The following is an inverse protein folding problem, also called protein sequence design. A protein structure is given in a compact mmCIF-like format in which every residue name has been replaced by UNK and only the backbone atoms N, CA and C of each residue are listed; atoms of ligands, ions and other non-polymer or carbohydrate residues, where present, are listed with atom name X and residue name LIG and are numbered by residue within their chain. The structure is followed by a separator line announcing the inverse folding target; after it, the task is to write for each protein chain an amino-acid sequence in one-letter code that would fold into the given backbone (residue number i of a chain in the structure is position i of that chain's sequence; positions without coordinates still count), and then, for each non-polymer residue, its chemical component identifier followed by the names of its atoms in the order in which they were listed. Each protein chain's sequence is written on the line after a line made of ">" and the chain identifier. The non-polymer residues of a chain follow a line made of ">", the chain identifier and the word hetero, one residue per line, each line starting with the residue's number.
data_IF_941695076182
#
_entry.id   IF_941695076182
#
_cell.length_a   1.000
_cell.length_b   1.000
_cell.length_c   1.000
_cell.angle_alpha   90.00
_cell.angle_beta   90.00
_cell.angle_gamma   90.00
#
_symmetry.space_group_name_H-M   'P 1'
#
loop_
_entity.id
_entity.type
_entity.pdbx_description
1 polymer ?
#
# COMPACT_ATOMS: atom_id res chain seq x y z
N UNK A 1 12.75 -22.74 17.92
CA UNK A 1 12.75 -20.93 18.65
C UNK A 1 11.93 -20.50 17.68
N UNK A 2 11.47 -20.58 18.64
CA UNK A 2 9.90 -18.91 18.36
C UNK A 2 10.87 -17.47 17.07
N UNK A 3 10.46 -17.33 16.00
CA UNK A 3 11.13 -16.08 15.08
C UNK A 3 10.36 -14.90 15.60
N UNK A 4 11.15 -14.08 15.03
CA UNK A 4 10.88 -12.57 16.29
C UNK A 4 10.39 -11.55 15.02
N UNK A 5 9.64 -10.99 15.34
CA UNK A 5 9.13 -10.18 13.92
C UNK A 5 8.28 -9.14 14.70
N UNK A 6 8.59 -7.70 14.02
CA UNK A 6 8.31 -6.08 14.88
C UNK A 6 7.28 -5.75 13.67
N UNK A 7 6.61 -4.85 13.78
CA UNK A 7 6.10 -3.40 13.17
C UNK A 7 6.65 -2.19 14.05
N UNK A 8 7.59 -1.15 13.24
CA UNK A 8 7.92 0.07 13.77
C UNK A 8 7.70 1.18 13.05
N UNK A 9 6.96 1.96 13.79
CA UNK A 9 6.54 3.58 13.74
C UNK A 9 6.10 4.45 14.84
N UNK A 10 5.94 5.63 14.08
CA UNK A 10 5.53 6.41 14.94
C UNK A 10 4.50 7.58 14.58
N UNK A 11 3.24 7.90 15.28
CA UNK A 11 2.64 6.59 16.26
C UNK A 11 2.23 5.33 15.59
N UNK A 12 2.49 4.49 16.47
CA UNK A 12 2.49 2.77 16.37
C UNK A 12 1.08 1.64 16.94
N UNK A 13 0.46 2.98 18.34
CA UNK A 13 -0.11 1.91 18.81
C UNK A 13 -1.70 1.39 18.62
N UNK A 14 -2.16 2.01 17.34
CA UNK A 14 -2.99 2.00 16.55
C UNK A 14 -2.65 0.83 16.07
N UNK A 15 -1.78 0.26 15.73
CA UNK A 15 -1.48 -0.96 14.35
C UNK A 15 -2.06 -2.00 14.93
N UNK A 16 -2.89 -2.65 13.86
CA UNK A 16 -3.70 -4.55 13.95
C UNK A 16 -2.44 -5.22 13.33
N UNK A 17 -1.20 -5.22 12.47
CA UNK A 17 -0.34 -5.86 12.34
C UNK A 17 0.30 -7.20 13.07
N UNK A 18 0.35 -6.32 14.48
CA UNK A 18 0.55 -8.24 15.54
C UNK A 18 -0.77 -8.97 15.55
N UNK A 19 -1.88 -8.50 15.49
CA UNK A 19 -3.43 -9.52 15.82
C UNK A 19 -3.25 -10.13 14.38
N UNK A 20 -3.12 -9.70 13.27
CA UNK A 20 -3.05 -10.78 11.64
C UNK A 20 -1.64 -10.94 11.80
N UNK A 21 -0.37 -11.25 11.95
CA UNK A 21 0.07 -12.16 12.03
C UNK A 21 0.32 -12.58 12.88
N UNK A 22 -0.43 -12.79 13.70
CA UNK A 22 -0.46 -14.23 15.03
C UNK A 22 -1.61 -14.60 14.46
N UNK A 23 -2.68 -14.27 13.68
CA UNK A 23 -3.61 -15.33 13.30
C UNK A 23 -3.48 -15.49 11.74
N UNK A 24 -2.44 -15.10 10.91
CA UNK A 24 -1.59 -15.93 10.03
C UNK A 24 -0.86 -17.39 10.33
N UNK A 25 0.09 -16.76 11.50
CA UNK A 25 0.53 -17.66 12.58
C UNK A 25 -0.39 -19.16 12.70
N UNK A 26 -1.29 -18.47 13.33
CA UNK A 26 -2.10 -19.45 13.96
C UNK A 26 -2.79 -20.73 12.72
N UNK A 27 -3.09 -19.97 12.00
CA UNK A 27 -3.62 -20.82 10.82
C UNK A 27 -2.24 -21.44 9.82
N UNK A 28 -1.72 -20.99 9.70
CA UNK A 28 -0.48 -21.74 8.89
C UNK A 28 0.42 -22.72 10.30
N UNK A 29 0.46 -22.77 10.91
CA UNK A 29 0.90 -23.39 11.97
C UNK A 29 2.56 -23.48 12.10
N UNK A 30 2.79 -21.07 11.81
CA UNK A 30 4.26 -21.28 12.12
C UNK A 30 4.58 -20.77 13.39
N UNK A 31 5.25 -20.92 14.38
CA UNK A 31 6.26 -20.51 15.51
C UNK A 31 6.42 -18.92 15.62
N UNK A 32 5.73 -18.17 15.76
CA UNK A 32 6.79 -16.44 15.82
C UNK A 32 5.68 -15.91 16.91
N UNK A 33 6.09 -14.72 17.04
CA UNK A 33 6.21 -13.52 18.17
C UNK A 33 5.78 -12.16 17.00
N UNK A 34 5.04 -11.58 17.21
CA UNK A 34 5.45 -10.25 16.73
C UNK A 34 4.72 -9.43 17.50
N UNK A 35 5.58 -8.17 17.34
CA UNK A 35 5.48 -6.92 18.75
C UNK A 35 5.52 -5.47 17.79
N UNK A 36 5.18 -4.36 18.57
CA UNK A 36 5.07 -2.87 18.25
C UNK A 36 6.15 -2.41 18.69
N UNK A 37 6.61 -1.99 17.57
CA UNK A 37 8.07 -0.89 18.39
C UNK A 37 8.05 0.44 18.30
N UNK A 38 7.95 0.96 18.69
CA UNK A 38 7.90 2.95 18.92
C UNK A 38 9.00 2.99 18.80
N UNK A 39 9.39 4.00 17.36
CA UNK A 39 10.79 4.39 17.39
C UNK A 39 10.74 6.24 17.68
N UNK A 40 11.76 6.93 17.87
CA UNK A 40 11.93 8.41 17.99
C UNK A 40 11.97 8.44 16.48
N UNK A 41 11.56 9.54 16.10
CA UNK A 41 11.45 10.46 15.07
C UNK A 41 12.92 10.67 14.16
N UNK A 42 14.19 10.62 14.62
CA UNK A 42 15.40 10.36 14.78
C UNK A 42 16.13 9.45 14.72
N UNK A 43 15.11 8.57 15.83
CA UNK A 43 15.75 6.99 15.96
C UNK A 43 15.93 5.87 15.41
N UNK A 44 14.99 6.02 14.02
CA UNK A 44 14.68 4.63 13.16
C UNK A 44 15.96 3.72 13.48
N UNK A 45 16.86 4.55 12.59
CA UNK A 45 17.81 3.18 12.19
C UNK A 45 18.76 2.75 13.28
N UNK A 46 19.07 3.13 14.52
CA UNK A 46 19.29 2.73 15.28
C UNK A 46 18.30 1.62 15.58
N UNK A 47 17.03 1.87 16.04
CA UNK A 47 16.01 1.16 16.36
C UNK A 47 16.42 -0.37 15.58
N UNK A 48 16.22 0.32 14.33
CA UNK A 48 15.91 -1.46 13.43
C UNK A 48 16.99 -1.95 13.35
N UNK A 49 18.30 -1.47 13.54
CA UNK A 49 19.91 -2.41 13.73
C UNK A 49 19.31 -3.62 15.12
N UNK A 50 19.07 -2.41 16.28
CA UNK A 50 18.81 -3.41 17.32
C UNK A 50 18.27 -3.90 17.01
N UNK A 51 17.09 -4.18 16.88
CA UNK A 51 16.17 -5.03 16.61
C UNK A 51 16.84 -6.83 15.67
N UNK A 52 17.49 -6.22 14.66
CA UNK A 52 17.68 -7.28 14.16
C UNK A 52 19.48 -7.99 14.51
N UNK A 53 20.17 -6.95 15.61
CA UNK A 53 21.31 -7.32 16.13
C UNK A 53 20.54 -8.36 17.57
N UNK A 54 19.87 -8.34 17.89
CA UNK A 54 19.16 -9.32 18.71
C UNK A 54 18.12 -10.29 18.14
N UNK A 55 18.61 -11.13 16.95
CA UNK A 55 18.36 -12.02 15.76
C UNK A 55 16.57 -11.62 15.22
N UNK A 56 16.51 -10.23 15.08
CA UNK A 56 14.76 -10.01 14.61
C UNK A 56 14.88 -10.80 13.12
N UNK A 57 13.53 -11.43 13.06
CA UNK A 57 13.56 -12.48 11.70
C UNK A 57 13.11 -11.17 10.38
N UNK A 58 12.38 -10.60 10.82
CA UNK A 58 11.45 -9.54 9.91
C UNK A 58 11.17 -8.33 10.58
N UNK A 59 11.27 -7.25 9.92
CA UNK A 59 10.61 -6.09 10.28
C UNK A 59 9.46 -5.06 9.40
N UNK A 60 7.98 -5.20 9.54
CA UNK A 60 7.00 -3.92 8.74
C UNK A 60 7.43 -2.70 9.48
N UNK A 61 7.56 -1.92 8.47
CA UNK A 61 7.98 -0.61 8.64
C UNK A 61 6.78 0.57 8.15
N UNK A 62 6.31 1.30 9.20
CA UNK A 62 4.92 2.56 9.08
C UNK A 62 5.15 3.82 8.86
N UNK A 63 4.68 4.81 9.28
CA UNK A 63 4.99 5.88 8.88
C UNK A 63 5.56 6.25 10.26
N UNK A 64 6.02 7.27 10.21
CA UNK A 64 6.82 8.15 8.89
C UNK A 64 8.27 7.42 8.29
N UNK A 65 8.70 6.44 8.88
CA UNK A 65 9.64 5.57 8.42
C UNK A 65 10.11 5.01 6.72
N UNK A 66 9.03 5.04 5.90
CA UNK A 66 9.42 4.11 5.05
C UNK A 66 10.21 4.42 3.97
N UNK A 67 10.89 5.76 3.96
CA UNK A 67 11.35 6.19 3.40
C UNK A 67 13.36 6.55 4.15
N UNK A 68 12.96 6.71 5.06
CA UNK A 68 14.62 5.75 5.94
C UNK A 68 14.83 4.67 5.81
N UNK A 69 13.95 3.72 5.89
CA UNK A 69 13.36 2.24 5.59
C UNK A 69 14.21 2.03 4.11
N UNK A 70 14.15 2.26 3.21
CA UNK A 70 14.69 2.41 2.04
C UNK A 70 15.92 2.97 1.88
N UNK A 71 16.64 4.14 2.35
CA UNK A 71 17.91 4.53 2.28
C UNK A 71 18.57 3.56 3.01
N UNK A 72 17.83 2.34 4.38
CA UNK A 72 18.63 1.83 5.16
C UNK A 72 18.87 0.73 4.67
N UNK A 73 18.74 0.27 3.68
CA UNK A 73 18.73 -1.34 2.91
C UNK A 73 19.70 -1.19 2.11
N UNK A 74 20.48 -2.88 1.77
CA UNK A 74 21.31 -2.95 0.84
C UNK A 74 21.38 -3.84 -0.10
N UNK A 75 20.03 -4.66 0.11
CA UNK A 75 19.43 -4.96 -1.70
C UNK A 75 17.88 -4.54 -1.06
N UNK A 76 17.30 -3.93 -2.57
CA UNK A 76 15.84 -4.04 -2.58
C UNK A 76 15.12 -4.36 -3.50
N UNK A 77 13.78 -4.68 -3.81
CA UNK A 77 13.10 -5.32 -4.60
C UNK A 77 12.79 -4.04 -5.88
N UNK A 78 12.45 -4.80 -7.08
CA UNK A 78 12.35 -3.78 -7.82
C UNK A 78 11.07 -3.06 -7.55
N UNK A 79 9.81 -3.46 -6.80
CA UNK A 79 8.90 -2.91 -6.29
C UNK A 79 9.21 -1.41 -5.23
N UNK A 80 10.15 -1.96 -4.40
CA UNK A 80 10.66 -1.08 -3.36
C UNK A 80 11.41 -0.19 -4.01
N UNK A 81 12.23 -0.71 -4.72
CA UNK A 81 13.11 0.94 -5.68
C UNK A 81 12.30 1.70 -6.45
N UNK A 82 11.13 1.72 -7.29
CA UNK A 82 10.39 2.31 -8.10
C UNK A 82 9.47 3.11 -6.68
N UNK A 83 8.56 2.34 -6.03
CA UNK A 83 8.48 2.91 -4.46
C UNK A 83 8.90 3.48 -4.02
N UNK A 84 10.52 3.98 -3.83
CA UNK A 84 11.35 4.80 -3.06
C UNK A 84 10.86 4.67 -1.30
N UNK A 85 10.49 3.55 -1.37
CA UNK A 85 9.89 3.43 0.10
C UNK A 85 9.62 2.25 0.09
N UNK A 86 10.04 1.45 1.47
CA UNK A 86 10.02 -0.01 2.38
C UNK A 86 9.10 -0.03 3.22
N UNK A 87 8.36 -1.07 3.61
CA UNK A 87 7.58 -1.14 4.75
C UNK A 87 7.54 -2.59 4.90
N UNK A 88 8.78 -3.46 4.33
CA UNK A 88 9.21 -4.71 5.29
C UNK A 88 10.16 -5.02 4.55
N UNK A 89 11.02 -5.30 6.03
CA UNK A 89 12.12 -5.52 6.32
C UNK A 89 13.15 -6.93 5.92
N UNK A 90 14.10 -7.49 5.65
CA UNK A 90 14.41 -8.69 6.98
C UNK A 90 16.12 -9.04 6.28
N UNK A 91 16.71 -9.63 7.12
CA UNK A 91 18.12 -10.21 6.99
C UNK A 91 18.24 -11.55 6.39
N UNK A 92 18.79 -11.18 5.33
CA UNK A 92 19.64 -12.71 4.10
C UNK A 92 20.84 -12.70 3.91
N UNK A 93 21.64 -13.52 4.33
CA UNK A 93 23.44 -13.51 4.02
C UNK A 93 24.16 -12.35 4.53
N UNK A 94 23.46 -11.63 5.66
CA UNK A 94 24.34 -10.58 6.21
C UNK A 94 23.82 -9.23 5.52
N UNK A 95 22.75 -9.06 4.88
CA UNK A 95 22.90 -7.88 4.31
C UNK A 95 21.27 -7.79 4.61
N UNK A 96 20.92 -6.61 4.63
CA UNK A 96 19.36 -5.59 4.42
C UNK A 96 18.50 -5.76 3.95
N UNK A 97 17.58 -6.75 3.71
CA UNK A 97 16.61 -6.40 2.67
C UNK A 97 15.20 -5.79 2.40
N UNK A 98 14.68 -5.07 1.80
CA UNK A 98 14.27 -4.48 1.86
C UNK A 98 12.61 -4.70 0.71
N UNK A 99 11.48 -4.34 1.02
CA UNK A 99 10.39 -4.52 0.22
C UNK A 99 9.42 -3.72 0.28
N UNK A 100 8.39 -3.45 -0.79
CA UNK A 100 7.18 -2.38 -0.53
C UNK A 100 5.94 -3.64 -1.09
N UNK A 101 5.52 -3.73 0.06
CA UNK A 101 4.20 -4.82 -0.23
C UNK A 101 3.05 -4.42 -0.19
N UNK A 102 2.59 -2.90 0.28
CA UNK A 102 1.27 -1.95 -0.14
C UNK A 102 0.67 -2.17 -1.44
N UNK A 103 1.27 -2.08 -2.33
CA UNK A 103 0.53 -2.64 -4.01
C UNK A 103 0.14 -3.32 -4.12
N UNK A 104 1.09 -4.59 -3.64
CA UNK A 104 0.83 -5.51 -3.93
C UNK A 104 -0.62 -6.40 -3.61
N UNK A 105 -0.68 -5.70 -1.42
CA UNK A 105 -1.53 -6.19 -1.29
C UNK A 105 -2.83 -5.45 -1.43
N UNK A 106 -2.83 -4.31 -2.20
CA UNK A 106 -4.00 -3.59 -3.06
C UNK A 106 -4.43 -4.19 -4.22
N UNK A 107 -3.38 -4.93 -4.92
CA UNK A 107 -3.75 -5.84 -5.88
C UNK A 107 -4.58 -7.01 -5.77
N UNK A 108 -3.85 -7.61 -4.88
CA UNK A 108 -4.91 -8.67 -3.94
C UNK A 108 -6.26 -8.50 -3.15
N UNK A 109 -6.26 -7.43 -2.96
CA UNK A 109 -7.93 -7.00 -2.27
C UNK A 109 -8.53 -7.00 -3.30
N UNK A 110 -8.13 -5.92 -4.37
CA UNK A 110 -8.95 -6.02 -5.76
C UNK A 110 -9.59 -7.42 -6.45
N UNK A 111 -8.57 -8.09 -6.57
CA UNK A 111 -8.67 -9.21 -7.32
C UNK A 111 -9.79 -10.15 -6.24
N UNK A 112 -9.16 -10.32 -5.03
CA UNK A 112 -10.91 -11.23 -3.87
C UNK A 112 -12.04 -10.31 -4.43
N UNK A 113 -12.30 -8.95 -4.16
CA UNK A 113 -13.42 -8.85 -4.84
C UNK A 113 -13.96 -9.28 -6.29
N UNK A 114 -13.35 -10.02 -6.55
CA UNK A 114 -13.13 -9.72 -8.26
C UNK A 114 -13.57 -8.87 -9.47
N UNK A 115 -12.99 -7.67 -8.75
CA UNK A 115 -12.61 -6.97 -9.60
C UNK A 115 -11.47 -6.77 -10.61
N UNK A 116 -11.47 -7.01 -12.10
CA UNK A 116 -10.70 -7.57 -12.92
C UNK A 116 -10.09 -6.18 -13.34
N UNK A 117 -8.43 -6.62 -12.86
CA UNK A 117 -7.40 -5.35 -13.29
C UNK A 117 -6.59 -5.61 -15.17
N UNK A 118 -7.16 -6.40 -15.66
CA UNK A 118 -6.63 -6.78 -16.67
C UNK A 118 -7.03 -5.58 -17.82
N UNK A 119 -6.68 -4.86 -18.77
CA UNK A 119 -6.75 -4.27 -19.78
C UNK A 119 -7.88 -3.18 -18.69
N UNK A 120 -7.63 -2.56 -17.41
CA UNK A 120 -8.49 -1.99 -16.90
C UNK A 120 -7.93 0.00 -16.56
N UNK A 121 -8.81 0.77 -16.71
CA UNK A 121 -8.48 1.82 -16.79
C UNK A 121 -8.67 2.26 -15.44
N UNK A 122 -7.39 3.01 -14.56
CA UNK A 122 -7.89 3.12 -13.66
C UNK A 122 -7.55 4.68 -12.92
N UNK A 123 -8.31 5.23 -12.31
CA UNK A 123 -8.20 6.79 -11.68
C UNK A 123 -7.60 6.95 -10.50
N UNK A 124 -6.91 7.48 -10.04
CA UNK A 124 -5.96 6.95 -8.49
C UNK A 124 -6.08 9.11 -8.22
N UNK A 125 -7.33 9.20 -7.08
CA UNK A 125 -6.69 10.30 -6.26
C UNK A 125 -5.68 10.59 -5.30
N UNK A 126 -5.35 11.62 -6.08
CA UNK A 126 -3.76 11.94 -4.79
C UNK A 126 -2.30 11.69 -5.39
N UNK A 127 -1.89 12.13 -5.45
CA UNK A 127 -0.24 12.00 -6.14
C UNK A 127 0.93 11.66 -4.84
N UNK A 128 0.59 10.89 -3.68
CA UNK A 128 1.52 11.31 -2.40
C UNK A 128 2.33 9.67 -2.73
N UNK A 129 3.47 9.10 -1.32
CA UNK A 129 4.02 8.28 -1.88
C UNK A 129 3.26 6.95 -1.56
N UNK A 130 1.87 6.80 -1.25
CA UNK A 130 1.24 5.54 -1.38
C UNK A 130 0.35 5.46 -2.90
N UNK A 131 0.34 6.50 -3.49
CA UNK A 131 0.51 6.11 -4.92
C UNK A 131 1.23 5.74 -6.02
N UNK A 132 2.54 6.14 -5.45
CA UNK A 132 3.33 6.27 -6.08
C UNK A 132 4.01 4.57 -5.86
N UNK A 133 3.99 3.83 -4.57
CA UNK A 133 3.44 2.52 -4.26
C UNK A 133 2.67 1.74 -4.55
N UNK A 134 1.94 2.03 -5.69
CA UNK A 134 0.83 1.03 -6.08
C UNK A 134 0.63 1.25 -7.20
N UNK A 135 1.50 2.00 -8.13
CA UNK A 135 1.04 2.39 -9.80
C UNK A 135 1.88 1.05 -10.27
N UNK A 136 3.42 0.74 -9.91
CA UNK A 136 3.95 -0.42 -10.66
C UNK A 136 3.06 -2.10 -10.45
N UNK A 137 2.71 -2.77 -8.77
CA UNK A 137 2.17 -3.51 -8.86
C UNK A 137 1.05 -3.42 -9.66
N UNK A 138 0.04 -2.38 -9.85
CA UNK A 138 -0.94 -2.34 -10.82
C UNK A 138 -0.88 -2.45 -12.12
N UNK A 139 0.50 -2.08 -12.62
CA UNK A 139 0.77 -2.02 -13.66
C UNK A 139 0.92 -3.87 -14.18
N UNK A 140 1.43 -4.12 -13.42
CA UNK A 140 1.83 -5.71 -13.38
C UNK A 140 0.57 -6.38 -13.39
N UNK A 141 -0.62 -5.92 -12.71
CA UNK A 141 -1.77 -6.57 -12.40
C UNK A 141 -2.84 -6.61 -13.48
N UNK A 142 -1.57 -5.87 -14.79
CA UNK A 142 -2.29 -5.67 -16.07
C UNK A 142 -3.43 -4.35 -16.33
N UNK A 143 -3.18 -3.32 -15.37
CA UNK A 143 -3.73 -1.94 -15.76
C UNK A 143 -3.20 -1.25 -17.14
N UNK A 144 -3.58 -1.05 -18.10
CA UNK A 144 -3.80 -0.25 -18.85
C UNK A 144 -3.34 1.15 -19.17
N UNK A 145 -4.18 1.85 -18.12
CA UNK A 145 -3.95 3.69 -18.27
C UNK A 145 -4.37 3.61 -16.76
N UNK A 146 -3.44 4.60 -16.16
CA UNK A 146 -3.57 5.23 -15.24
C UNK A 146 -3.84 6.13 -14.92
N UNK A 147 -4.53 7.13 -14.54
CA UNK A 147 -5.05 8.66 -14.58
C UNK A 147 -4.52 9.24 -12.96
N UNK A 148 -3.18 9.78 -12.54
CA UNK A 148 -3.30 10.19 -11.63
C UNK A 148 -4.20 12.17 -11.41
N UNK A 149 -4.77 11.81 -10.42
CA UNK A 149 -5.19 13.41 -10.07
C UNK A 149 -5.40 13.84 -8.90
N UNK A 150 -5.08 14.95 -9.01
CA UNK A 150 -3.71 15.78 -7.68
C UNK A 150 -4.57 17.57 -7.66
N UNK A 151 -4.86 17.66 -6.13
CA UNK A 151 -4.35 19.35 -6.20
C UNK A 151 -3.40 19.74 -6.53
N UNK A 152 -2.37 19.66 -6.20
CA UNK A 152 -1.45 20.12 -7.23
C UNK A 152 -0.91 19.74 -8.21
N UNK A 153 -1.26 19.73 -9.88
CA UNK A 153 -0.98 19.05 -10.55
C UNK A 153 0.50 18.67 -10.92
N UNK A 154 1.63 19.65 -10.68
CA UNK A 154 2.52 19.40 -10.82
C UNK A 154 3.05 18.30 -10.06
N UNK A 155 2.72 18.21 -8.99
CA UNK A 155 3.04 16.80 -8.30
C UNK A 155 2.69 15.50 -9.09
N UNK A 156 1.46 15.69 -9.39
CA UNK A 156 1.27 14.28 -10.30
C UNK A 156 1.79 13.87 -11.89
N UNK A 157 2.30 15.37 -12.46
CA UNK A 157 3.21 14.91 -13.13
C UNK A 157 4.45 14.77 -13.48
N UNK A 158 4.88 15.33 -11.97
CA UNK A 158 6.29 15.07 -11.65
C UNK A 158 6.30 13.51 -10.97
N UNK A 159 5.38 12.77 -10.76
CA UNK A 159 4.93 11.07 -10.62
C UNK A 159 4.72 10.28 -11.69
N UNK A 160 4.00 11.01 -12.35
CA UNK A 160 3.79 10.21 -14.02
C UNK A 160 5.98 10.32 -14.58
N UNK A 161 6.32 11.38 -14.69
CA UNK A 161 7.75 11.72 -15.61
C UNK A 161 8.48 10.36 -14.51
N UNK A 162 8.48 10.40 -13.49
CA UNK A 162 9.05 9.90 -12.66
C UNK A 162 9.33 7.70 -12.27
N UNK A 163 8.09 7.75 -13.09
CA UNK A 163 7.58 6.38 -13.52
C UNK A 163 7.17 5.47 -14.79
N UNK A 164 7.38 6.74 -15.74
CA UNK A 164 7.02 6.18 -16.78
C UNK A 164 7.61 5.00 -17.50
N UNK A 165 9.16 5.31 -17.46
CA UNK A 165 10.46 4.17 -17.56
C UNK A 165 10.29 2.85 -17.01
N UNK A 166 9.92 2.92 -16.00
CA UNK A 166 9.05 1.54 -15.21
C UNK A 166 8.10 0.61 -15.57
N UNK A 167 7.07 1.39 -16.15
CA UNK A 167 5.79 0.88 -16.36
C UNK A 167 5.74 1.46 -17.53
N UNK A 168 6.53 1.19 -19.01
CA UNK A 168 6.42 1.31 -20.54
C UNK A 168 5.26 0.91 -21.19
N UNK A 169 4.51 0.24 -20.56
CA UNK A 169 3.53 -0.84 -21.31
C UNK A 169 2.33 -0.04 -20.71
N UNK A 170 1.97 1.23 -19.73
CA UNK A 170 0.98 1.17 -19.41
C UNK A 170 1.23 2.82 -20.00
N UNK A 171 -0.37 3.07 -20.00
CA UNK A 171 -0.69 4.75 -20.37
C UNK A 171 -0.56 5.53 -18.80
N UNK A 172 0.31 5.85 -18.47
CA UNK A 172 0.30 7.25 -17.48
C UNK A 172 -0.30 8.34 -17.56
N UNK A 173 -1.00 9.34 -16.81
CA UNK A 173 -1.56 10.61 -17.40
C UNK A 173 -1.91 11.30 -15.47
N UNK A 174 -1.15 12.55 -15.51
CA UNK A 174 -2.03 13.65 -14.84
C UNK A 174 -2.83 14.66 -15.25
N UNK A 175 -3.48 14.82 -14.27
CA UNK A 175 -4.54 15.83 -14.45
C UNK A 175 -4.88 16.61 -13.37
N UNK A 176 -5.74 17.78 -13.16
CA UNK A 176 -5.91 18.80 -12.20
C UNK A 176 -7.48 17.51 -11.64
N UNK A 177 -7.33 17.73 -10.21
CA UNK A 177 -8.91 17.65 -9.80
C UNK A 177 -10.40 18.27 -10.19
N UNK A 178 -10.15 19.27 -11.07
CA UNK A 178 -10.94 19.96 -11.97
C UNK A 178 -11.24 19.88 -13.14
N UNK A 179 -10.24 18.70 -13.63
CA UNK A 179 -10.55 17.94 -14.79
C UNK A 179 -11.21 16.66 -14.73
N UNK A 180 -11.99 16.61 -14.15
CA UNK A 180 -12.45 15.02 -13.69
C UNK A 180 -13.13 14.56 -14.10
N UNK A 181 -13.39 13.91 -15.37
CA UNK A 181 -14.39 13.50 -16.40
C UNK A 181 -14.42 12.00 -16.88
N UNK A 182 -15.20 11.49 -17.53
CA UNK A 182 -14.98 10.64 -18.50
C UNK A 182 -15.18 8.94 -17.79
N UNK A 183 -14.77 8.16 -18.09
CA UNK A 183 -15.12 6.79 -17.66
C UNK A 183 -13.80 5.95 -17.14
N UNK A 184 -14.19 5.38 -15.90
CA UNK A 184 -13.09 4.14 -15.48
C UNK A 184 -13.36 3.43 -15.25
N UNK A 185 -12.65 1.98 -14.87
CA UNK A 185 -13.31 0.92 -14.12
C UNK A 185 -13.25 0.90 -13.39
N UNK A 186 -12.04 1.19 -11.97
CA UNK A 186 -11.87 1.78 -11.21
C UNK A 186 -11.47 2.87 -10.52
N UNK A 187 -11.95 3.89 -9.40
CA UNK A 187 -11.15 4.85 -8.82
C UNK A 187 -10.40 4.64 -7.40
N UNK A 188 -9.46 4.92 -7.44
CA UNK A 188 -8.81 4.32 -5.90
C UNK A 188 -8.67 5.80 -5.45
N UNK A 189 -9.00 5.91 -4.23
CA UNK A 189 -8.90 7.23 -3.16
C UNK A 189 -7.33 7.11 -2.30
N UNK A 190 -6.72 7.66 -2.70
CA UNK A 190 -4.95 7.80 -2.05
C UNK A 190 -4.65 9.24 -1.88
N UNK A 191 -5.94 9.97 -1.40
CA UNK A 191 -5.68 10.57 -0.58
C UNK A 191 -5.84 11.08 0.97
N UNK A 192 -4.59 11.81 1.55
CA UNK A 192 -4.91 12.01 3.23
C UNK A 192 -6.57 12.95 3.24
N UNK A 193 -7.47 12.82 2.66
CA UNK A 193 -8.40 14.06 2.62
C UNK A 193 -9.56 13.71 3.44
N UNK A 194 -10.10 12.18 2.86
CA UNK A 194 -10.58 11.48 4.29
C UNK A 194 -10.04 11.72 5.69
N UNK A 195 -9.01 12.05 6.31
CA UNK A 195 -8.33 12.47 7.32
C UNK A 195 -8.62 13.58 7.95
N UNK A 196 -8.90 14.80 6.99
CA UNK A 196 -9.05 16.21 7.13
C UNK A 196 -10.19 16.54 7.30
N UNK A 197 -11.21 15.94 6.55
CA UNK A 197 -12.31 16.37 6.46
C UNK A 197 -12.86 17.66 4.61
N UNK A 198 -11.41 17.49 4.27
CA UNK A 198 -11.77 18.24 3.20
C UNK A 198 -12.42 17.01 1.82
N UNK A 199 -13.97 17.33 1.88
CA UNK A 199 -14.61 16.75 0.83
C UNK A 199 -14.81 17.50 -0.57
N UNK A 200 -13.69 16.16 -1.62
CA UNK A 200 -13.79 16.38 -3.26
C UNK A 200 -15.30 15.56 -3.21
N UNK A 201 -15.88 17.09 -4.08
CA UNK A 201 -17.19 17.11 -4.79
C UNK A 201 -16.90 15.99 -5.93
N UNK A 202 -17.01 14.58 -6.51
CA UNK A 202 -16.98 14.10 -7.98
C UNK A 202 -18.28 14.65 -8.56
N UNK A 203 -17.65 15.09 -10.08
CA UNK A 203 -18.35 15.49 -11.22
C UNK A 203 -19.04 14.64 -11.58
N UNK A 204 -20.54 14.83 -11.76
CA UNK A 204 -21.86 13.79 -12.55
C UNK A 204 -20.97 13.22 -14.33
N UNK A 205 -19.98 13.89 -14.56
CA UNK A 205 -19.29 13.79 -15.97
C UNK A 205 -18.14 12.28 -15.49
N UNK A 206 -17.66 11.95 -13.85
CA UNK A 206 -17.17 10.95 -14.44
C UNK A 206 -18.06 9.93 -13.32
N UNK A 207 -17.74 8.81 -14.49
CA UNK A 207 -17.96 7.47 -14.52
C UNK A 207 -17.51 6.42 -14.40
N UNK A 208 -17.38 5.88 -13.39
CA UNK A 208 -16.72 4.85 -12.67
C UNK A 208 -18.02 3.44 -12.11
N UNK A 209 -16.87 2.30 -12.16
CA UNK A 209 -17.84 1.12 -11.99
C UNK A 209 -17.13 0.02 -10.45
N UNK A 210 -16.04 0.61 -10.03
CA UNK A 210 -15.35 0.77 -8.68
C UNK A 210 -15.13 1.40 -8.04
N UNK A 211 -15.09 1.47 -6.79
CA UNK A 211 -14.29 2.47 -5.79
C UNK A 211 -13.86 2.03 -4.85
N UNK A 212 -12.62 2.43 -5.00
CA UNK A 212 -11.82 1.93 -3.54
C UNK A 212 -11.07 3.05 -2.36
N UNK A 213 -11.40 2.95 -1.42
CA UNK A 213 -10.62 4.00 -0.48
C UNK A 213 -9.13 3.18 0.26
N UNK A 214 -8.29 3.75 -0.09
CA UNK A 214 -7.12 3.13 0.53
C UNK A 214 -7.02 3.52 2.31
N UNK A 215 -7.72 4.28 2.99
CA UNK A 215 -7.67 4.36 4.68
C UNK A 215 -8.92 3.45 4.59
N UNK A 216 -8.54 2.61 5.93
CA UNK A 216 -10.03 2.07 6.48
C UNK A 216 -10.23 2.00 7.86
N UNK A 217 -11.60 1.87 8.11
CA UNK A 217 -12.06 2.39 9.41
C UNK A 217 -12.25 3.32 10.26
N UNK A 218 -12.80 4.34 9.01
CA UNK A 218 -12.85 5.90 9.07
C UNK A 218 -13.98 6.08 7.83
N UNK A 219 -15.00 7.16 8.21
CA UNK A 219 -15.82 7.61 7.18
C UNK A 219 -15.18 8.43 6.17
N UNK A 220 -16.26 8.08 4.83
CA UNK A 220 -15.08 8.88 3.94
C UNK A 220 -16.46 9.08 3.03
N UNK A 221 -16.14 10.59 2.70
CA UNK A 221 -16.99 10.99 1.91
C UNK A 221 -17.30 10.72 -0.07
N UNK A 222 -15.56 9.93 -0.03
CA UNK A 222 -15.36 9.05 -1.03
C UNK A 222 -16.65 8.15 -1.67
N UNK A 223 -16.47 7.42 -0.45
CA UNK A 223 -17.46 6.00 -0.71
C UNK A 223 -18.55 6.18 -0.29
N UNK A 224 -19.16 7.22 0.57
CA UNK A 224 -20.89 8.01 0.56
C UNK A 224 -21.22 8.26 -1.12
N UNK A 225 -20.16 8.70 -1.46
CA UNK A 225 -20.38 9.60 -3.32
C UNK A 225 -21.01 8.21 -4.24
N UNK A 226 -19.91 6.92 -4.15
CA UNK A 226 -19.86 5.70 -4.90
C UNK A 226 -21.05 4.98 -4.42
N UNK A 227 -22.04 5.09 -3.05
CA UNK A 227 -23.01 4.25 -2.69
C UNK A 227 -23.93 5.06 -3.29
N UNK A 228 -24.35 7.12 -3.22
CA UNK A 228 -25.15 7.10 -3.86
C UNK A 228 -25.14 7.31 -5.23
N UNK A 229 -24.40 6.67 -5.95
CA UNK A 229 -24.32 6.35 -7.58
C UNK A 229 -24.55 4.86 -7.69
N UNK A 230 -24.90 4.41 -6.96
CA UNK A 230 -24.92 3.01 -6.73
C UNK A 230 -23.54 1.82 -7.18
N UNK A 231 -22.78 2.67 -6.98
CA UNK A 231 -21.13 1.69 -7.73
C UNK A 231 -20.87 1.27 -6.49
N UNK A 232 -20.06 -0.41 -6.80
CA UNK A 232 -19.31 -1.31 -5.97
C UNK A 232 -18.56 -0.70 -5.15
N UNK A 233 -18.40 -0.46 -3.76
CA UNK A 233 -16.72 0.15 -3.11
C UNK A 233 -16.61 -0.43 -1.42
N UNK A 234 -15.64 -0.18 -1.48
CA UNK A 234 -14.85 -1.11 -0.26
C UNK A 234 -14.36 0.14 0.42
N UNK A 235 -13.47 -0.25 1.57
CA UNK A 235 -12.20 0.49 2.14
C UNK A 235 -10.83 -0.26 1.69
N UNK A 236 -9.60 0.31 3.04
CA UNK A 236 -8.61 -0.29 2.39
C UNK A 236 -7.96 -1.57 3.56
N UNK A 237 -9.14 -2.20 4.24
CA UNK A 237 -9.08 -3.11 5.25
C UNK A 237 -8.51 -4.45 4.27
N UNK A 238 -9.01 -4.61 3.07
CA UNK A 238 -8.38 -5.73 2.18
C UNK A 238 -7.03 -5.44 2.13
N UNK A 239 -6.60 -4.46 2.00
CA UNK A 239 -5.34 -3.66 1.15
C UNK A 239 -4.38 -3.81 2.70
N UNK A 240 -4.63 -3.21 3.40
CA UNK A 240 -4.07 -3.90 4.94
C UNK A 240 -3.60 -5.29 5.43
N UNK A 241 -4.56 -6.16 4.81
CA UNK A 241 -4.54 -7.78 5.29
C UNK A 241 -3.45 -8.12 4.29
N UNK A 242 -3.95 -7.74 2.77
CA UNK A 242 -3.13 -8.34 1.78
C UNK A 242 -1.59 -7.91 1.62
N UNK A 243 -1.59 -6.82 2.56
CA UNK A 243 -0.18 -6.50 2.52
C UNK A 243 0.41 -7.06 3.53
N UNK A 244 -0.19 -7.58 4.47
CA UNK A 244 0.90 -8.56 5.50
C UNK A 244 0.85 -9.46 5.40
N UNK A 245 -0.15 -10.43 4.80
CA UNK A 245 -0.23 -11.38 3.85
C UNK A 245 1.30 -11.48 2.69
N UNK A 246 1.77 -10.90 2.52
CA UNK A 246 2.79 -10.74 1.06
C UNK A 246 3.88 -10.50 2.17
N UNK A 247 3.60 -9.53 3.21
CA UNK A 247 5.05 -9.60 4.00
C UNK A 247 5.15 -10.88 5.22
N UNK A 248 4.72 -11.84 5.34
CA UNK A 248 4.50 -13.16 6.10
C UNK A 248 4.84 -14.05 4.82
N UNK A 249 4.33 -13.60 3.75
CA UNK A 249 5.13 -15.00 3.00
C UNK A 249 6.60 -14.60 2.89
N UNK A 250 6.74 -13.50 2.79
CA UNK A 250 8.10 -12.89 2.41
C UNK A 250 9.44 -13.78 3.43
N UNK A 251 8.85 -13.72 4.30
CA UNK A 251 9.84 -14.24 6.21
C UNK A 251 9.48 -15.88 6.45
N UNK A 252 8.66 -16.55 5.16
CA UNK A 252 7.86 -17.67 6.39
C UNK A 252 8.10 -18.88 5.07
N UNK A 253 7.62 -18.31 3.72
CA UNK A 253 8.02 -18.96 2.68
C UNK A 253 6.09 -19.79 2.45
N UNK A 254 5.16 -19.07 3.07
CA UNK A 254 4.23 -19.90 3.11
C UNK A 254 2.81 -18.75 3.11
N UNK A 255 2.25 -18.65 2.47
CA UNK A 255 1.40 -17.56 1.90
C UNK A 255 -0.55 -18.39 2.40
N UNK A 256 -0.78 -17.70 3.22
CA UNK A 256 -2.40 -17.79 3.54
C UNK A 256 -2.75 -16.99 2.53
N UNK A 257 -4.42 -17.73 2.98
CA UNK A 257 -5.69 -16.83 1.78
C UNK A 257 -6.38 -16.01 2.28
N UNK A 258 -5.88 -14.66 1.54
CA UNK A 258 -6.40 -13.76 2.05
C UNK A 258 -8.58 -13.60 1.90
N UNK A 259 -8.81 -14.03 1.60
CA UNK A 259 -10.16 -14.42 1.61
C UNK A 259 -10.86 -15.17 3.37
N UNK A 260 -9.40 -15.56 4.14
CA UNK A 260 -10.06 -16.29 5.03
C UNK A 260 -9.92 -15.53 6.51
N UNK A 261 -9.63 -14.07 6.22
CA UNK A 261 -9.13 -13.24 7.03
C UNK A 261 -9.85 -11.55 6.49
N UNK A 262 -11.06 -11.47 5.69
CA UNK A 262 -11.72 -10.30 5.40
C UNK A 262 -13.27 -10.27 6.03
#
# INVERSE_FOLDING_TARGET
>A
MTKQFAVIGNPIEQSRSPELHHAFAAKTGVDLNYRKILAPLDGFEGTAKDFFAQNGAGMNVTVPFKEQAFALCDQLTERAKIAKAVNTLWMQDGKLYGDNTDGQGLVAAIQALGWELKDSRILILGAGGATRGVIYPLVQAGAKQIVIANRTLARAEQLVEDLKDAVPQTELKAIGLDQLSGEFDLVINATSASLTGDTLQLPESLIFHHAYEMAYGKPSSFLDQAQQRQVPATDGFGMLVGQAIEAFSIWNGVKPELKDFL
#
